data_IF_536940872489
#
_entry.id   IF_536940872489
#
_cell.length_a   1.000
_cell.length_b   1.000
_cell.length_c   1.000
_cell.angle_alpha   90.00
_cell.angle_beta   90.00
_cell.angle_gamma   90.00
#
_symmetry.space_group_name_H-M   'P 1'
#
loop_
_entity.id
_entity.type
_entity.pdbx_description
1 polymer ?
#
# COMPACT_ATOMS: atom_id res chain seq x y z
N UNK A 1 -24.47 -10.18 -10.47
CA UNK A 1 -24.53 -8.73 -10.14
C UNK A 1 -23.01 -9.05 -10.41
N UNK A 2 -22.81 -8.01 -11.40
CA UNK A 2 -21.24 -7.66 -11.46
C UNK A 2 -20.54 -6.58 -10.51
N UNK A 3 -19.77 -7.29 -10.10
CA UNK A 3 -19.05 -6.75 -9.25
C UNK A 3 -17.94 -5.52 -10.47
N UNK A 4 -17.95 -4.30 -9.72
CA UNK A 4 -17.68 -2.76 -10.69
C UNK A 4 -16.14 -3.17 -10.76
N UNK A 5 -15.16 -3.76 -11.82
CA UNK A 5 -13.62 -3.50 -11.93
C UNK A 5 -13.32 -2.47 -11.30
N UNK A 6 -11.91 -2.59 -10.89
CA UNK A 6 -11.47 -1.17 -9.83
C UNK A 6 -11.14 -0.03 -10.75
N UNK A 7 -10.69 -0.18 -12.17
CA UNK A 7 -10.64 0.63 -13.66
C UNK A 7 -11.62 2.20 -12.93
N UNK A 8 -13.34 1.64 -12.62
CA UNK A 8 -14.58 2.33 -12.89
C UNK A 8 -14.52 3.27 -10.86
N UNK A 9 -13.35 2.70 -10.22
CA UNK A 9 -13.38 3.20 -9.01
C UNK A 9 -12.55 4.60 -8.87
N UNK A 10 -11.24 3.98 -9.66
CA UNK A 10 -9.93 5.03 -9.77
C UNK A 10 -10.19 6.15 -11.05
N UNK A 11 -11.43 6.24 -11.33
CA UNK A 11 -11.45 7.24 -12.94
C UNK A 11 -12.14 8.55 -12.41
N UNK A 12 -10.96 9.17 -12.09
CA UNK A 12 -11.37 10.82 -11.66
C UNK A 12 -10.23 11.40 -12.09
N UNK A 13 -9.33 10.87 -12.77
CA UNK A 13 -8.02 11.57 -12.76
C UNK A 13 -7.09 10.88 -14.05
N UNK A 14 -7.60 11.17 -15.41
CA UNK A 14 -6.91 11.08 -16.44
C UNK A 14 -5.95 11.72 -16.45
N UNK A 15 -4.62 11.18 -16.35
CA UNK A 15 -3.29 11.90 -16.63
C UNK A 15 -3.33 12.08 -17.97
N UNK A 16 -3.31 13.72 -18.71
CA UNK A 16 -3.92 14.37 -19.70
C UNK A 16 -5.46 15.24 -19.83
N UNK A 17 -5.65 16.32 -20.26
CA UNK A 17 -4.66 17.45 -20.98
C UNK A 17 -4.90 18.40 -20.01
N UNK A 18 -3.71 19.35 -19.46
CA UNK A 18 -3.67 20.74 -19.28
C UNK A 18 -2.56 21.32 -18.49
N UNK A 19 -1.07 20.32 -19.78
CA UNK A 19 0.19 21.32 -20.24
C UNK A 19 -0.36 22.30 -20.15
N UNK A 20 -0.31 23.68 -19.12
CA UNK A 20 -0.52 24.90 -19.63
C UNK A 20 1.14 25.09 -19.99
N UNK A 21 1.01 25.88 -21.45
CA UNK A 21 2.40 26.48 -22.31
C UNK A 21 3.50 26.84 -21.70
N UNK A 22 4.55 26.54 -21.64
CA UNK A 22 6.02 27.18 -21.14
C UNK A 22 6.50 27.33 -19.98
N UNK A 23 5.93 26.85 -19.14
CA UNK A 23 5.88 26.84 -17.41
C UNK A 23 6.38 25.45 -16.60
N UNK A 24 6.45 25.12 -17.37
CA UNK A 24 6.80 23.19 -16.67
C UNK A 24 8.37 23.13 -16.71
N UNK A 25 8.70 23.82 -15.99
CA UNK A 25 9.62 22.99 -14.76
C UNK A 25 10.27 23.76 -14.13
N UNK A 26 9.20 24.80 -12.95
CA UNK A 26 9.43 25.64 -12.19
C UNK A 26 8.68 24.70 -10.82
N UNK A 27 9.13 23.38 -10.57
CA UNK A 27 8.90 23.04 -9.51
C UNK A 27 10.17 22.53 -8.69
N UNK A 28 9.54 22.71 -7.21
CA UNK A 28 9.76 22.67 -5.69
C UNK A 28 10.84 23.59 -5.30
N UNK A 29 10.18 24.82 -5.20
CA UNK A 29 11.03 25.80 -4.37
C UNK A 29 9.95 26.26 -2.98
N UNK A 30 8.65 26.07 -2.92
CA UNK A 30 8.02 27.32 -2.03
C UNK A 30 7.10 26.18 -0.97
N UNK A 31 6.70 24.86 -1.85
CA UNK A 31 5.33 24.10 -1.03
C UNK A 31 5.83 22.98 -0.56
N UNK A 32 5.47 22.02 0.27
CA UNK A 32 5.84 20.79 0.58
C UNK A 32 4.90 20.03 0.08
N UNK A 33 5.01 18.85 -0.68
CA UNK A 33 3.79 17.68 -0.81
C UNK A 33 3.68 16.70 -0.16
N UNK A 34 2.24 16.69 0.51
CA UNK A 34 1.82 15.96 1.30
C UNK A 34 1.20 14.18 0.60
N UNK A 35 1.07 14.87 -0.77
CA UNK A 35 1.01 13.42 -1.72
C UNK A 35 0.87 14.25 -3.09
N UNK A 36 0.61 13.27 -3.93
CA UNK A 36 0.85 13.97 -5.59
C UNK A 36 -0.27 15.30 -6.04
N UNK A 37 -0.97 15.15 -5.52
CA UNK A 37 -2.07 16.33 -5.66
C UNK A 37 -2.51 17.24 -4.07
N UNK A 38 -1.38 16.78 -2.95
CA UNK A 38 -1.92 18.13 -1.62
C UNK A 38 -0.65 18.51 -1.13
N UNK A 39 -0.79 19.43 -0.71
CA UNK A 39 0.29 20.26 0.12
C UNK A 39 0.33 19.76 1.53
N UNK A 40 1.38 19.84 1.90
CA UNK A 40 1.47 20.14 3.93
C UNK A 40 0.44 21.09 4.54
N UNK A 41 0.04 21.96 3.93
CA UNK A 41 -0.78 23.18 4.45
C UNK A 41 -2.13 22.58 4.32
N UNK A 42 -2.87 22.13 3.45
CA UNK A 42 -4.26 21.49 2.80
C UNK A 42 -4.56 20.51 3.97
N UNK A 43 -3.59 19.72 4.42
CA UNK A 43 -3.81 18.84 5.72
C UNK A 43 -3.56 19.19 6.76
N UNK A 44 -2.96 20.29 7.30
CA UNK A 44 -2.47 21.02 8.77
C UNK A 44 -3.75 22.16 8.99
N UNK A 45 -4.45 22.33 7.91
CA UNK A 45 -5.50 23.42 7.70
C UNK A 45 -7.15 22.71 7.93
N UNK A 46 -6.95 21.38 8.21
CA UNK A 46 -7.99 20.33 8.38
C UNK A 46 -8.14 20.38 9.77
N UNK A 47 -6.92 20.67 10.77
CA UNK A 47 -7.08 20.44 12.22
C UNK A 47 -8.30 19.63 12.76
N UNK A 48 -7.54 18.10 11.93
CA UNK A 48 -8.57 16.81 12.18
C UNK A 48 -8.31 16.69 13.60
N UNK A 49 -9.63 15.94 14.04
CA UNK A 49 -9.70 15.26 15.56
C UNK A 49 -11.22 14.66 15.33
N UNK A 50 -10.84 13.76 16.04
CA UNK A 50 -12.42 12.45 16.67
C UNK A 50 -13.98 13.44 16.21
N UNK A 51 -13.62 14.31 16.90
CA UNK A 51 -15.06 15.34 16.62
C UNK A 51 -15.48 15.77 15.48
N UNK A 52 -14.17 16.24 14.44
CA UNK A 52 -14.20 16.57 13.26
C UNK A 52 -15.69 15.98 12.39
N UNK A 53 -16.01 17.15 11.64
CA UNK A 53 -17.27 16.66 11.03
C UNK A 53 -17.12 15.76 9.43
N UNK A 54 -18.09 14.81 9.19
CA UNK A 54 -17.42 14.06 7.90
C UNK A 54 -17.10 14.91 7.05
N UNK A 55 -17.36 15.89 6.40
CA UNK A 55 -16.67 16.66 5.35
C UNK A 55 -15.27 16.52 5.73
N UNK A 56 -14.54 17.17 7.02
CA UNK A 56 -13.38 17.32 7.18
C UNK A 56 -12.87 15.43 7.31
N UNK A 57 -13.37 14.58 7.82
CA UNK A 57 -12.86 13.78 7.60
C UNK A 57 -12.62 13.09 5.82
N UNK A 58 -13.81 13.49 5.72
CA UNK A 58 -14.13 12.64 4.05
C UNK A 58 -12.71 13.61 3.60
N UNK A 59 -12.15 15.08 3.30
CA UNK A 59 -10.86 15.66 3.17
C UNK A 59 -10.08 15.03 3.42
N UNK A 60 -9.81 14.11 4.85
CA UNK A 60 -8.27 13.72 5.04
C UNK A 60 -7.94 12.24 4.37
N UNK A 61 -9.53 11.66 4.54
CA UNK A 61 -9.27 10.37 3.93
C UNK A 61 -8.91 10.47 2.24
N UNK A 62 -9.28 11.46 1.34
CA UNK A 62 -8.97 12.06 0.52
C UNK A 62 -7.74 11.98 -0.04
N UNK A 63 -6.95 12.82 0.98
CA UNK A 63 -5.27 13.28 0.76
C UNK A 63 -4.61 12.10 0.94
N UNK A 64 -5.07 11.42 1.92
CA UNK A 64 -4.07 9.95 2.25
C UNK A 64 -4.42 8.31 1.21
N UNK A 65 -5.71 8.95 0.71
CA UNK A 65 -5.62 7.95 -0.85
C UNK A 65 -4.87 8.24 -1.82
N UNK A 66 -4.83 9.56 -2.03
CA UNK A 66 -4.06 10.68 -2.70
C UNK A 66 -2.71 10.06 -2.91
N UNK A 67 -2.32 10.12 -1.72
CA UNK A 67 -0.87 9.70 -0.97
C UNK A 67 -0.79 8.28 -1.28
N UNK A 68 -1.42 6.96 -0.90
CA UNK A 68 -1.29 6.04 -1.03
C UNK A 68 -1.29 5.07 -2.81
N UNK A 69 -2.41 5.67 -3.32
CA UNK A 69 -2.59 5.81 -4.62
C UNK A 69 -0.90 6.08 -5.25
N UNK A 70 -0.93 7.31 -5.31
CA UNK A 70 0.28 7.92 -6.36
C UNK A 70 1.42 7.68 -5.89
N UNK A 71 1.76 6.97 -4.66
CA UNK A 71 3.28 6.44 -4.04
C UNK A 71 3.15 4.95 -4.42
N UNK A 72 2.33 4.05 -4.56
CA UNK A 72 2.47 2.46 -4.01
C UNK A 72 1.32 2.01 -5.35
N UNK A 73 -0.13 2.31 -5.11
CA UNK A 73 -1.17 1.04 -6.19
C UNK A 73 -1.01 1.51 -7.61
N UNK A 74 -0.88 2.63 -8.21
CA UNK A 74 -1.01 3.07 -9.37
C UNK A 74 0.06 2.58 -9.93
N UNK A 75 1.56 2.48 -9.28
CA UNK A 75 2.87 2.10 -10.15
C UNK A 75 2.43 0.44 -10.06
N UNK A 76 2.03 -0.23 -8.72
CA UNK A 76 1.83 -1.81 -8.55
C UNK A 76 0.77 -2.34 -9.81
N UNK A 77 0.13 -1.68 -10.08
CA UNK A 77 -1.19 -2.17 -11.09
C UNK A 77 -0.43 -1.73 -12.28
N UNK A 78 -0.08 -0.66 -12.42
CA UNK A 78 0.77 -0.66 -14.09
C UNK A 78 1.69 -1.75 -14.33
N UNK A 79 2.35 -1.83 -13.75
CA UNK A 79 3.28 -2.89 -13.69
C UNK A 79 2.71 -4.66 -13.39
N UNK A 80 1.92 -4.87 -12.91
CA UNK A 80 1.52 -5.79 -12.79
C UNK A 80 0.27 -6.47 -13.99
N UNK A 81 -0.25 -5.17 -14.50
CA UNK A 81 -1.03 -5.33 -15.45
C UNK A 81 -0.03 -5.56 -17.17
N UNK A 82 1.00 -5.25 -16.99
CA UNK A 82 2.08 -5.36 -17.91
C UNK A 82 2.62 -6.65 -17.95
N UNK A 83 2.37 -7.28 -16.81
CA UNK A 83 3.18 -9.12 -16.55
C UNK A 83 2.52 -9.49 -17.13
N UNK A 84 0.66 -9.12 -16.48
CA UNK A 84 -0.33 -9.97 -17.20
C UNK A 84 -0.75 -9.95 -18.75
N UNK A 85 -0.66 -8.94 -19.67
CA UNK A 85 -0.54 -8.39 -20.95
C UNK A 85 1.01 -9.34 -21.61
N UNK A 86 2.33 -9.72 -20.81
CA UNK A 86 2.90 -10.19 -21.21
C UNK A 86 3.81 -10.80 -20.77
N UNK A 87 4.50 -12.17 -20.54
CA UNK A 87 4.82 -12.91 -19.31
C UNK A 87 6.97 -12.27 -19.88
N UNK A 88 7.16 -11.81 -20.68
CA UNK A 88 7.97 -11.31 -20.87
C UNK A 88 8.51 -10.24 -19.96
N UNK A 89 7.32 -9.74 -19.32
CA UNK A 89 7.77 -8.62 -18.12
C UNK A 89 7.57 -8.53 -16.78
N UNK A 90 8.27 -10.39 -16.76
CA UNK A 90 8.01 -11.29 -15.70
C UNK A 90 9.13 -10.38 -13.98
N UNK A 91 9.97 -9.63 -15.00
CA UNK A 91 10.53 -8.98 -14.63
C UNK A 91 10.72 -7.61 -13.67
N UNK A 92 8.94 -7.15 -13.60
CA UNK A 92 8.32 -6.09 -13.12
C UNK A 92 8.01 -6.91 -11.18
N UNK A 93 8.02 -8.23 -11.48
CA UNK A 93 7.94 -8.78 -10.06
C UNK A 93 8.30 -8.51 -9.04
N UNK A 94 9.79 -7.94 -9.10
CA UNK A 94 10.62 -7.64 -7.70
C UNK A 94 10.37 -6.45 -7.88
N UNK A 95 10.04 -5.77 -8.60
CA UNK A 95 9.59 -4.03 -8.14
C UNK A 95 7.87 -3.83 -7.67
N UNK A 96 7.18 -4.57 -8.08
CA UNK A 96 6.21 -5.19 -7.58
C UNK A 96 5.94 -5.25 -6.18
N UNK A 97 6.71 -6.72 -5.94
CA UNK A 97 6.77 -7.15 -4.61
C UNK A 97 7.35 -5.85 -3.66
N UNK A 98 8.72 -5.33 -3.81
CA UNK A 98 8.75 -4.45 -3.22
C UNK A 98 7.76 -3.19 -2.72
N UNK A 99 7.35 -2.80 -3.71
CA UNK A 99 5.99 -1.73 -3.60
C UNK A 99 5.00 -2.22 -2.54
N UNK A 100 4.36 -3.43 -2.66
CA UNK A 100 3.54 -4.23 -1.87
C UNK A 100 4.40 -4.32 -0.71
N UNK A 101 5.66 -4.50 -0.46
CA UNK A 101 6.25 -4.60 0.52
C UNK A 101 6.30 -3.36 1.24
N UNK A 102 6.50 -2.61 1.20
CA UNK A 102 6.58 -1.05 1.35
C UNK A 102 5.19 -0.81 1.95
N UNK A 103 4.32 -0.89 1.03
CA UNK A 103 2.79 -0.52 1.22
C UNK A 103 2.38 -1.32 2.69
N UNK A 104 2.65 -2.67 2.59
CA UNK A 104 2.31 -3.53 4.05
C UNK A 104 2.63 -2.94 5.45
N UNK A 105 4.13 -2.31 5.27
CA UNK A 105 4.64 -1.45 6.21
C UNK A 105 3.93 -0.39 7.20
N UNK A 106 3.56 0.27 5.75
CA UNK A 106 2.96 1.45 5.49
C UNK A 106 1.82 1.38 6.28
N UNK A 107 0.79 0.66 5.67
CA UNK A 107 -0.95 0.04 6.17
C UNK A 107 -0.15 -0.39 7.72
N UNK A 108 0.08 -1.19 7.85
CA UNK A 108 0.74 -1.68 9.45
C UNK A 108 0.39 -0.67 10.20
N UNK A 109 1.69 0.62 9.94
CA UNK A 109 1.98 1.55 10.53
C UNK A 109 0.19 2.45 11.06
N UNK A 110 -0.07 3.05 10.21
CA UNK A 110 -1.62 3.94 10.01
C UNK A 110 -2.56 2.49 10.54
N UNK A 111 -2.69 1.17 10.76
CA UNK A 111 -3.39 0.88 11.58
C UNK A 111 -3.34 0.69 13.21
N UNK A 112 -1.79 0.72 13.58
CA UNK A 112 -1.32 0.89 14.49
C UNK A 112 -1.18 2.32 15.29
N UNK A 113 -0.84 3.59 14.52
CA UNK A 113 -0.76 4.86 14.99
C UNK A 113 0.87 4.81 15.26
N UNK A 114 1.56 4.13 14.73
CA UNK A 114 2.82 4.22 14.51
C UNK A 114 3.59 5.40 13.89
N UNK A 115 4.38 6.15 14.59
CA UNK A 115 5.58 6.58 13.74
C UNK A 115 6.46 5.97 13.00
N UNK A 116 7.36 4.96 13.55
CA UNK A 116 8.25 3.65 12.83
C UNK A 116 8.01 2.60 13.41
N UNK A 117 7.97 1.48 12.59
CA UNK A 117 8.61 0.12 12.49
C UNK A 117 9.27 -0.04 13.71
N UNK A 118 9.33 -0.47 15.08
CA UNK A 118 10.62 -0.38 16.02
C UNK A 118 11.57 -1.40 15.20
N UNK A 119 12.87 -1.46 15.62
CA UNK A 119 14.30 -2.10 15.44
C UNK A 119 13.53 -3.64 16.29
N UNK A 120 13.70 -4.88 15.12
CA UNK A 120 12.99 -5.65 15.44
C UNK A 120 11.65 -5.87 15.20
N UNK A 121 10.72 -5.47 15.68
CA UNK A 121 9.56 -5.34 15.18
C UNK A 121 8.72 -5.76 13.81
N UNK A 122 9.89 -4.92 12.60
CA UNK A 122 9.87 -5.42 11.26
C UNK A 122 9.30 -6.88 10.84
N UNK A 123 9.40 -8.10 11.43
CA UNK A 123 8.74 -9.45 10.80
C UNK A 123 7.73 -9.09 11.82
N UNK A 124 7.65 -9.04 12.87
CA UNK A 124 6.00 -9.34 13.44
C UNK A 124 5.24 -7.86 12.70
N UNK A 125 5.45 -7.13 12.41
CA UNK A 125 4.50 -6.24 11.47
C UNK A 125 3.94 -6.98 10.41
N UNK A 126 4.89 -8.04 9.36
CA UNK A 126 4.35 -8.73 8.26
C UNK A 126 3.63 -9.56 8.70
N UNK A 127 4.08 -10.61 9.52
CA UNK A 127 3.27 -11.82 10.22
C UNK A 127 2.10 -11.33 10.88
N UNK A 128 1.78 -10.33 11.39
CA UNK A 128 0.99 -9.96 12.34
C UNK A 128 -0.05 -9.45 11.16
N UNK A 129 0.13 -8.55 9.77
CA UNK A 129 -0.60 -8.14 8.76
C UNK A 129 -1.30 -9.03 7.99
N UNK A 130 -0.23 -10.08 7.60
CA UNK A 130 -0.35 -11.17 6.84
C UNK A 130 -1.66 -12.33 7.38
N UNK A 131 -1.26 -12.84 8.33
CA UNK A 131 -1.98 -13.48 9.47
C UNK A 131 -2.98 -13.31 9.81
N UNK A 132 -3.79 -11.94 10.30
CA UNK A 132 -4.65 -11.00 10.32
C UNK A 132 -5.76 -10.30 9.46
N UNK A 133 -5.65 -10.19 8.39
CA UNK A 133 -5.94 -9.75 7.81
C UNK A 133 -7.23 -10.88 6.92
N UNK A 134 -8.07 -10.40 6.95
CA UNK A 134 -8.72 -10.97 5.95
C UNK A 134 -8.62 -11.41 4.79
N UNK A 135 -8.06 -10.67 4.09
CA UNK A 135 -7.50 -11.08 2.98
C UNK A 135 -6.54 -11.98 2.76
N UNK A 136 -5.65 -12.23 3.28
CA UNK A 136 -4.05 -12.68 3.84
C UNK A 136 -4.48 -14.04 4.40
N UNK A 137 -4.88 -13.81 5.73
CA UNK A 137 -4.80 -14.84 6.74
C UNK A 137 -5.57 -15.92 6.73
N UNK A 138 -6.16 -16.61 5.50
CA UNK A 138 -6.58 -18.07 4.74
C UNK A 138 -5.77 -18.63 4.46
N UNK A 139 -4.30 -17.24 3.83
CA UNK A 139 -3.04 -18.28 3.14
C UNK A 139 -1.59 -18.00 3.75
N UNK A 140 -2.05 -17.31 4.72
CA UNK A 140 -0.77 -17.22 5.72
C UNK A 140 -1.21 -17.86 6.60
N UNK A 141 0.07 -18.75 6.98
CA UNK A 141 0.27 -19.40 8.74
C UNK A 141 2.05 -17.96 8.71
N UNK A 142 1.89 -18.18 10.45
CA UNK A 142 2.93 -17.53 10.95
C UNK A 142 4.52 -17.85 10.22
N UNK A 143 5.07 -18.66 9.93
CA UNK A 143 5.39 -20.05 8.90
C UNK A 143 5.80 -18.79 7.90
N UNK A 144 4.72 -19.21 6.63
CA UNK A 144 4.98 -18.75 5.33
C UNK A 144 4.98 -17.19 5.43
N UNK A 145 4.47 -16.07 6.22
CA UNK A 145 4.66 -14.70 6.70
C UNK A 145 5.58 -14.90 6.97
N UNK A 146 6.55 -15.73 8.01
CA UNK A 146 8.48 -15.15 8.61
C UNK A 146 9.10 -15.50 7.18
N UNK A 147 8.47 -16.13 6.21
CA UNK A 147 9.60 -16.66 4.71
C UNK A 147 8.94 -15.34 4.05
N UNK A 148 7.95 -14.69 3.65
CA UNK A 148 7.63 -13.99 2.94
C UNK A 148 8.49 -12.62 3.12
N UNK A 149 8.82 -11.95 4.66
CA UNK A 149 9.18 -11.21 5.24
C UNK A 149 10.62 -11.20 5.33
N UNK A 150 11.51 -12.67 5.46
CA UNK A 150 12.89 -12.49 5.14
C UNK A 150 13.64 -13.24 3.53
N UNK A 151 12.78 -13.82 3.07
CA UNK A 151 12.97 -14.25 1.74
C UNK A 151 12.80 -13.49 0.40
N UNK A 152 11.63 -13.12 0.77
CA UNK A 152 10.90 -11.59 -0.45
C UNK A 152 11.42 -10.73 0.08
N UNK A 153 10.67 -9.92 1.10
CA UNK A 153 10.91 -8.15 1.03
C UNK A 153 12.25 -8.30 1.15
N UNK A 154 12.60 -8.82 3.09
CA UNK A 154 14.60 -8.68 2.69
C UNK A 154 15.55 -9.27 1.86
N UNK A 155 15.29 -10.04 1.14
CA UNK A 155 15.66 -10.65 0.14
C UNK A 155 15.71 -9.36 -1.33
N UNK A 156 14.81 -8.78 -1.62
CA UNK A 156 14.08 -7.80 -2.28
C UNK A 156 15.47 -6.99 -2.29
N UNK A 157 15.21 -5.95 -1.43
CA UNK A 157 15.24 -4.56 -0.69
C UNK A 157 16.93 -5.07 -0.26
N UNK A 158 17.16 -5.92 0.17
CA UNK A 158 19.11 -5.81 0.57
C UNK A 158 19.79 -6.23 -0.40
N UNK A 159 19.24 -7.37 -1.36
CA UNK A 159 20.14 -8.45 -2.39
C UNK A 159 19.64 -8.34 -3.33
N UNK A 160 18.57 -7.97 -3.95
CA UNK A 160 18.15 -8.17 -5.32
C UNK A 160 17.77 -9.44 -5.69
N UNK A 161 17.52 -10.56 -4.85
CA UNK A 161 17.04 -11.94 -5.31
C UNK A 161 15.97 -12.26 -3.73
N UNK A 162 15.45 -13.39 -4.76
CA UNK A 162 14.75 -14.03 -3.45
C UNK A 162 15.75 -15.04 -2.45
N UNK A 163 15.07 -15.77 -1.12
CA UNK A 163 16.26 -16.46 -0.53
C UNK A 163 15.84 -17.67 -0.56
N UNK A 164 16.28 -18.83 -0.20
CA UNK A 164 15.61 -20.39 0.31
C UNK A 164 14.70 -20.87 -0.72
N UNK A 165 15.05 -20.94 -1.95
CA UNK A 165 14.37 -21.63 -3.34
C UNK A 165 12.90 -20.67 -3.31
N UNK A 166 12.52 -19.74 -2.56
CA UNK A 166 11.34 -18.83 -2.81
C UNK A 166 11.35 -18.52 -4.26
N UNK A 167 10.11 -18.39 -4.90
CA UNK A 167 10.08 -18.42 -6.31
C UNK A 167 8.81 -17.44 -6.01
N UNK A 168 8.96 -16.66 -7.25
CA UNK A 168 7.80 -15.63 -7.52
C UNK A 168 6.93 -15.88 -8.68
N UNK A 169 5.91 -16.14 -8.82
CA UNK A 169 5.03 -16.88 -9.78
C UNK A 169 3.82 -16.39 -10.78
N UNK A 170 2.96 -16.69 -10.96
CA UNK A 170 1.64 -16.31 -12.05
C UNK A 170 1.04 -17.31 -12.11
N UNK A 171 -0.47 -17.55 -12.32
CA UNK A 171 -1.19 -18.11 -12.28
C UNK A 171 -1.43 -19.40 -11.90
N UNK A 172 -1.16 -19.15 -10.28
CA UNK A 172 -1.16 -20.84 -9.59
C UNK A 172 -2.33 -20.76 -8.93
N UNK A 173 -3.13 -22.10 -8.64
CA UNK A 173 -4.21 -22.19 -8.01
C UNK A 173 -4.60 -21.95 -7.11
N UNK A 174 -3.68 -21.73 -5.82
CA UNK A 174 -3.20 -20.79 -4.54
C UNK A 174 -2.71 -19.66 -4.36
N UNK A 175 -2.52 -18.57 -3.88
CA UNK A 175 -1.30 -17.37 -3.50
C UNK A 175 -0.48 -17.95 -3.23
N UNK A 176 -0.62 -18.94 -2.15
CA UNK A 176 1.17 -19.51 -1.67
C UNK A 176 1.05 -21.21 -1.81
N UNK A 177 2.20 -21.81 -1.67
CA UNK A 177 2.84 -23.06 -1.92
C UNK A 177 3.71 -23.32 -0.82
N UNK A 178 3.46 -24.18 -0.17
CA UNK A 178 4.46 -24.08 0.89
C UNK A 178 5.66 -24.92 -0.13
N UNK A 179 7.22 -25.20 -0.44
CA UNK A 179 7.88 -25.87 -0.82
C UNK A 179 9.31 -26.46 -0.24
N UNK A 180 9.96 -27.59 -0.68
CA UNK A 180 10.93 -27.55 0.24
C UNK A 180 11.77 -27.15 1.20
N UNK A 181 12.25 -25.99 0.96
CA UNK A 181 12.87 -24.77 1.48
C UNK A 181 12.40 -23.46 1.63
N UNK A 182 11.26 -23.24 1.29
CA UNK A 182 10.73 -21.19 1.09
C UNK A 182 9.09 -21.98 0.43
N UNK A 183 8.62 -20.69 -0.32
CA UNK A 183 7.07 -20.15 -0.62
C UNK A 183 7.07 -20.26 -1.97
N UNK A 184 6.48 -20.78 -2.63
CA UNK A 184 5.81 -20.11 -4.25
C UNK A 184 4.56 -19.29 -3.63
N UNK A 185 5.06 -17.82 -4.09
CA UNK A 185 4.23 -16.78 -4.41
C UNK A 185 3.54 -16.34 -5.74
N UNK A 186 2.42 -15.92 -5.51
CA UNK A 186 1.86 -15.65 -6.64
C UNK A 186 1.65 -13.94 -6.92
N UNK A 187 1.95 -13.55 -7.65
CA UNK A 187 2.33 -11.97 -7.22
C UNK A 187 1.24 -11.21 -7.60
N UNK A 188 -0.11 -11.89 -8.69
CA UNK A 188 -1.18 -11.25 -9.34
C UNK A 188 -2.32 -11.27 -7.75
N UNK A 189 -2.75 -12.44 -7.59
CA UNK A 189 -3.39 -12.97 -6.20
C UNK A 189 -2.78 -11.94 -5.02
N UNK A 190 -1.54 -11.96 -4.66
CA UNK A 190 -0.85 -11.40 -3.49
C UNK A 190 -1.59 -9.51 -3.57
N UNK A 191 -0.74 -9.40 -4.90
CA UNK A 191 -1.38 -8.18 -5.15
C UNK A 191 -2.51 -7.64 -5.60
N UNK A 192 -3.69 -8.06 -6.01
CA UNK A 192 -4.96 -8.10 -5.69
C UNK A 192 -5.70 -8.06 -4.32
N UNK A 193 -5.01 -9.23 -3.42
CA UNK A 193 -6.00 -8.96 -1.92
C UNK A 193 -4.99 -7.41 -1.45
N UNK A 194 -3.72 -7.49 -1.43
CA UNK A 194 -3.26 -5.92 -0.99
C UNK A 194 -4.07 -5.03 -1.38
N UNK A 195 -4.88 -5.05 -2.48
CA UNK A 195 -5.73 -3.92 -2.98
C UNK A 195 -6.81 -4.22 -2.01
N UNK A 196 -7.58 -5.23 -1.66
CA UNK A 196 -8.97 -5.41 -1.06
C UNK A 196 -8.59 -4.94 0.36
N UNK A 197 -7.65 -5.72 1.32
CA UNK A 197 -7.43 -5.15 2.47
C UNK A 197 -6.89 -3.48 2.61
N UNK A 198 -6.69 -3.07 1.40
CA UNK A 198 -6.05 -0.95 1.41
C UNK A 198 -8.01 -0.90 1.16
N UNK A 199 -8.64 -1.12 0.44
CA UNK A 199 -10.52 -0.71 0.02
C UNK A 199 -10.77 -0.79 1.81
N UNK A 200 -10.55 -2.03 2.39
CA UNK A 200 -10.85 -2.51 3.83
C UNK A 200 -10.88 -1.75 4.36
N UNK A 201 -9.82 -1.03 4.40
CA UNK A 201 -8.85 -0.18 5.57
C UNK A 201 -9.89 1.26 5.42
N UNK A 202 -9.81 1.79 4.45
CA UNK A 202 -10.37 3.11 3.55
C UNK A 202 -12.08 3.00 4.42
N UNK A 203 -12.77 1.59 3.54
CA UNK A 203 -14.36 1.66 4.63
C UNK A 203 -14.56 1.36 5.97
N UNK A 204 -13.08 0.93 6.71
CA UNK A 204 -13.36 0.94 7.65
C UNK A 204 -12.82 1.78 8.65
N UNK A 205 -11.58 3.21 7.93
CA UNK A 205 -11.83 4.38 8.44
C UNK A 205 -12.91 5.64 8.61
N UNK A 206 -13.80 5.34 7.21
CA UNK A 206 -14.72 6.15 6.88
C UNK A 206 -15.60 6.08 7.73
N UNK A 207 -15.84 4.43 8.36
CA UNK A 207 -16.79 3.95 9.51
C UNK A 207 -16.91 5.05 10.98
N UNK A 208 -17.60 5.99 11.14
CA UNK A 208 -17.23 6.70 12.84
C UNK A 208 -17.05 5.92 13.77
N UNK A 209 -18.03 4.70 13.85
CA UNK A 209 -17.85 3.82 15.00
C UNK A 209 -16.20 3.18 15.26
N UNK A 210 -15.57 3.14 14.18
CA UNK A 210 -13.84 2.56 14.16
C UNK A 210 -13.05 4.20 15.35
N UNK A 211 -13.15 4.09 16.14
CA UNK A 211 -12.79 5.38 16.94
C UNK A 211 -11.11 4.98 17.21
N UNK A 212 -10.88 3.78 17.38
CA UNK A 212 -9.67 3.23 17.67
C UNK A 212 -8.70 3.23 16.33
N UNK A 213 -9.04 2.99 15.19
CA UNK A 213 -8.51 3.23 13.74
C UNK A 213 -8.07 4.84 13.56
N UNK A 214 -9.48 5.32 13.52
CA UNK A 214 -9.53 6.97 13.71
C UNK A 214 -8.08 7.58 14.25
N UNK A 215 -8.20 7.20 15.75
CA UNK A 215 -7.02 7.91 16.72
C UNK A 215 -5.68 7.26 15.91
N UNK A 216 -5.57 5.89 15.52
CA UNK A 216 -4.58 5.75 14.81
C UNK A 216 -3.77 6.40 13.71
N UNK A 217 -5.17 6.83 12.94
CA UNK A 217 -4.82 7.42 11.71
C UNK A 217 -4.55 8.97 12.13
N UNK A 218 -5.19 9.50 12.70
CA UNK A 218 -4.55 11.01 13.06
C UNK A 218 -3.29 10.74 13.32
N UNK A 219 -2.78 9.96 14.88
CA UNK A 219 -1.09 9.69 15.32
C UNK A 219 -0.78 9.88 13.76
N UNK A 220 -0.91 8.95 13.12
CA UNK A 220 0.08 8.35 12.07
C UNK A 220 0.40 9.83 11.25
N UNK A 221 -0.64 9.92 10.55
CA UNK A 221 -0.40 11.66 9.82
C UNK A 221 0.23 12.68 10.69
N UNK A 222 -0.05 12.65 12.37
CA UNK A 222 0.52 13.79 13.08
C UNK A 222 2.39 13.53 12.56
N UNK A 223 2.62 12.64 12.33
CA UNK A 223 3.74 12.43 12.86
C UNK A 223 4.86 12.48 10.87
N UNK A 224 3.59 12.10 9.94
CA UNK A 224 4.12 12.60 9.04
C UNK A 224 4.20 13.97 8.57
N UNK A 225 3.12 14.79 9.17
CA UNK A 225 3.02 16.08 8.91
C UNK A 225 4.43 16.77 9.88
N UNK A 226 4.45 16.59 11.35
CA UNK A 226 5.86 16.93 11.84
C UNK A 226 7.15 16.72 11.45
N UNK A 227 7.37 15.93 10.31
CA UNK A 227 8.92 15.59 9.60
C UNK A 227 8.85 16.14 8.67
N UNK A 228 7.99 16.54 8.02
CA UNK A 228 7.96 17.29 6.25
C UNK A 228 8.46 18.52 6.59
#
# INVERSE_FOLDING_TARGET
MDTPTFVEVVNTGTLNENIKDGEGLKMFKDRVYISPRYYLEDYLALDLSLTSDEQTWQRAINIFSDRIEGRFLLLIQEYSDNITANYRYIDYSFSTMALCSLLIETLHQFYNGLDVTVFRGHKEAFVQFLTRSNYFGSYFTRRTASFFYSDIRNGILHQAQTKRNTQLTFEQENMIIEIENGISLDVIKFKDELLNEYQEYLERLNNDSNHELRENFIKKMDYITTRI
#
